data_IF_210764792676
#
_entry.id   IF_210764792676
#
_cell.length_a   1.000
_cell.length_b   1.000
_cell.length_c   1.000
_cell.angle_alpha   90.00
_cell.angle_beta   90.00
_cell.angle_gamma   90.00
#
_symmetry.space_group_name_H-M   'P 1'
#
loop_
_entity.id
_entity.type
_entity.pdbx_description
1 polymer ?
#
# COMPACT_ATOMS: atom_id res chain seq x y z
N UNK A 1 56.91 -2.06 2.92
CA UNK A 1 55.40 -1.19 2.62
C UNK A 1 54.50 -1.42 3.90
N UNK A 2 54.53 -0.03 4.03
CA UNK A 2 53.60 0.06 5.31
C UNK A 2 51.82 -0.19 4.47
N UNK A 3 50.87 -0.59 5.47
CA UNK A 3 49.52 -0.37 5.31
C UNK A 3 49.12 0.10 6.75
N UNK A 4 49.45 1.69 6.77
CA UNK A 4 48.33 2.34 7.80
C UNK A 4 46.65 2.41 8.43
N UNK A 5 46.58 2.49 9.43
CA UNK A 5 45.02 2.70 9.73
C UNK A 5 43.92 2.16 9.15
N UNK A 6 42.71 1.48 10.43
CA UNK A 6 41.27 1.53 9.73
C UNK A 6 40.81 0.13 10.28
N UNK A 7 40.52 -0.06 11.58
CA UNK A 7 39.50 -0.72 12.38
C UNK A 7 39.55 -2.52 12.00
N UNK A 8 40.33 -2.74 12.51
CA UNK A 8 40.15 -4.68 12.12
C UNK A 8 39.05 -4.92 13.10
N UNK A 9 38.03 -5.65 12.73
CA UNK A 9 36.92 -6.16 13.85
C UNK A 9 37.82 -6.36 15.16
N UNK A 10 37.45 -6.66 16.19
CA UNK A 10 37.97 -6.78 17.46
C UNK A 10 36.75 -7.38 18.24
N UNK A 11 36.61 -8.62 18.16
CA UNK A 11 35.55 -8.97 18.85
C UNK A 11 35.39 -8.76 20.34
N UNK A 12 36.31 -8.07 21.22
CA UNK A 12 36.95 -8.14 22.52
C UNK A 12 36.76 -6.46 22.51
N UNK A 13 36.16 -5.68 21.98
CA UNK A 13 36.39 -3.82 21.71
C UNK A 13 34.69 -3.97 22.45
N UNK A 14 34.94 -3.16 23.75
CA UNK A 14 34.00 -2.90 24.55
C UNK A 14 32.70 -2.04 23.96
N UNK A 15 33.22 -1.17 22.81
CA UNK A 15 32.16 -0.48 21.91
C UNK A 15 31.42 -1.17 20.87
N UNK A 16 31.78 -2.34 20.49
CA UNK A 16 31.00 -3.15 19.85
C UNK A 16 30.13 -4.28 20.23
N UNK A 17 28.77 -3.24 20.92
CA UNK A 17 27.93 -4.20 21.58
C UNK A 17 26.77 -4.35 20.37
N UNK A 18 25.80 -4.00 19.27
CA UNK A 18 24.74 -4.19 18.76
C UNK A 18 26.07 -4.71 16.91
N UNK A 19 25.27 -4.54 16.02
CA UNK A 19 25.80 -4.99 14.79
C UNK A 19 25.81 -3.76 13.91
N UNK A 20 25.16 -2.47 14.45
CA UNK A 20 24.87 -1.24 13.81
C UNK A 20 26.41 -0.45 15.00
N UNK A 21 27.35 -0.77 15.81
CA UNK A 21 28.44 -0.27 16.42
C UNK A 21 29.29 -0.92 15.20
N UNK A 22 29.27 -2.20 14.04
CA UNK A 22 30.32 -2.18 13.42
C UNK A 22 30.45 -1.53 12.34
N UNK A 23 31.43 -1.66 11.73
CA UNK A 23 31.68 -0.27 9.81
C UNK A 23 30.61 -1.06 9.29
N UNK A 24 30.03 -0.19 8.19
CA UNK A 24 28.82 -0.87 7.51
C UNK A 24 29.23 -1.72 6.61
N UNK A 25 30.11 -1.78 5.69
CA UNK A 25 30.80 -2.99 5.37
C UNK A 25 30.49 -4.44 5.76
N UNK A 26 30.55 -4.75 7.12
CA UNK A 26 30.66 -5.97 7.90
C UNK A 26 29.11 -6.31 8.49
N UNK A 27 28.45 -5.11 8.72
CA UNK A 27 27.30 -5.23 9.17
C UNK A 27 25.98 -6.29 8.26
N UNK A 28 26.40 -6.43 7.22
CA UNK A 28 25.53 -7.56 6.57
C UNK A 28 25.95 -9.20 6.89
N UNK A 29 27.11 -9.29 7.60
CA UNK A 29 27.85 -10.51 7.63
C UNK A 29 27.54 -10.83 9.26
N UNK A 30 26.74 -10.24 10.33
CA UNK A 30 26.57 -10.28 11.45
C UNK A 30 24.85 -10.34 12.16
N UNK A 31 24.26 -10.76 12.82
CA UNK A 31 22.83 -10.49 13.27
C UNK A 31 22.79 -10.53 14.91
N UNK A 32 22.38 -9.63 15.32
CA UNK A 32 22.14 -9.31 16.35
C UNK A 32 21.32 -10.44 16.93
N UNK A 33 21.78 -11.16 18.53
CA UNK A 33 21.06 -11.93 18.76
C UNK A 33 20.16 -11.26 20.16
N UNK A 34 19.05 -12.20 20.77
CA UNK A 34 18.04 -11.33 21.30
C UNK A 34 18.18 -11.53 23.11
N UNK A 35 19.67 -12.59 23.02
CA UNK A 35 20.10 -12.12 24.33
C UNK A 35 21.39 -11.05 25.11
N UNK A 36 21.42 -9.71 23.87
CA UNK A 36 22.97 -8.63 23.45
C UNK A 36 24.01 -9.26 22.83
N UNK A 37 24.69 -8.47 22.05
CA UNK A 37 25.86 -9.11 21.23
C UNK A 37 25.00 -9.21 19.87
N UNK A 38 26.26 -9.39 19.01
CA UNK A 38 25.60 -10.67 17.54
C UNK A 38 26.61 -11.33 17.04
N UNK A 39 26.09 -12.20 16.28
CA UNK A 39 27.03 -13.39 16.04
C UNK A 39 26.94 -13.23 14.45
N UNK A 40 27.92 -14.18 13.32
CA UNK A 40 28.20 -14.18 12.03
C UNK A 40 26.54 -14.79 12.20
N UNK A 41 25.51 -14.14 10.83
CA UNK A 41 24.19 -15.05 10.46
C UNK A 41 24.42 -15.89 10.32
N UNK A 42 25.77 -17.32 9.29
CA UNK A 42 25.51 -18.25 9.72
C UNK A 42 25.51 -19.33 11.07
N UNK A 43 25.85 -18.94 12.04
CA UNK A 43 26.19 -19.28 13.25
C UNK A 43 24.14 -18.96 14.13
N UNK A 44 23.70 -18.01 13.57
CA UNK A 44 22.27 -17.20 14.13
C UNK A 44 21.49 -18.94 13.99
N UNK A 45 21.31 -19.44 12.72
CA UNK A 45 20.31 -20.16 12.81
C UNK A 45 20.34 -21.67 14.32
N UNK A 46 21.37 -21.62 14.32
CA UNK A 46 21.34 -22.99 15.27
C UNK A 46 21.05 -22.89 16.52
N UNK A 47 21.49 -21.36 16.81
CA UNK A 47 21.32 -20.55 18.01
C UNK A 47 19.58 -20.61 18.43
N UNK A 48 19.26 -20.03 17.40
CA UNK A 48 17.87 -20.03 17.51
C UNK A 48 17.20 -20.99 17.69
N UNK A 49 17.35 -22.58 16.84
CA UNK A 49 16.78 -23.61 16.79
C UNK A 49 17.16 -24.53 18.19
N UNK A 50 18.09 -24.14 19.06
CA UNK A 50 18.33 -24.77 20.27
C UNK A 50 17.85 -24.08 21.25
N UNK A 51 17.45 -22.65 21.07
CA UNK A 51 16.89 -22.00 21.95
C UNK A 51 15.48 -22.50 21.79
N UNK A 52 14.50 -23.11 20.71
CA UNK A 52 13.46 -23.19 20.30
C UNK A 52 13.27 -24.76 21.01
N UNK A 53 14.30 -25.45 20.77
CA UNK A 53 14.12 -26.56 21.57
C UNK A 53 14.05 -27.05 23.05
N UNK A 54 15.31 -25.36 23.88
CA UNK A 54 14.91 -25.30 25.01
C UNK A 54 13.72 -24.95 25.79
N UNK A 55 13.09 -23.91 24.95
CA UNK A 55 11.30 -23.53 24.96
C UNK A 55 10.22 -24.64 24.79
N UNK A 56 10.47 -25.67 23.70
CA UNK A 56 9.70 -26.91 24.03
C UNK A 56 10.00 -27.89 24.91
N UNK A 57 11.02 -27.89 24.95
CA UNK A 57 11.45 -28.86 26.52
C UNK A 57 10.67 -28.63 27.49
N UNK A 58 10.81 -26.82 28.04
CA UNK A 58 10.31 -26.62 29.50
C UNK A 58 8.42 -26.87 29.13
N UNK A 59 7.98 -26.63 27.87
CA UNK A 59 6.61 -26.36 27.66
C UNK A 59 6.65 -26.88 25.78
N UNK A 60 5.72 -28.15 25.67
CA UNK A 60 5.67 -28.15 24.58
C UNK A 60 4.98 -27.09 23.47
N UNK A 61 3.96 -26.42 24.71
CA UNK A 61 3.27 -25.75 23.59
C UNK A 61 3.29 -24.18 24.21
N UNK A 62 4.60 -23.82 24.14
CA UNK A 62 4.71 -22.59 24.89
C UNK A 62 4.50 -21.57 23.73
N UNK A 63 5.18 -21.69 22.61
CA UNK A 63 5.06 -21.04 21.44
C UNK A 63 3.68 -20.99 20.69
N UNK A 64 2.57 -22.40 20.72
CA UNK A 64 1.78 -22.24 20.42
C UNK A 64 0.83 -21.18 21.37
N UNK A 65 0.96 -21.43 22.33
CA UNK A 65 0.06 -19.93 22.88
C UNK A 65 0.44 -18.73 22.92
N UNK A 66 1.81 -18.51 22.79
CA UNK A 66 2.67 -17.24 22.58
C UNK A 66 2.20 -16.56 21.38
N UNK A 67 2.49 -17.34 20.25
CA UNK A 67 1.77 -17.03 18.61
C UNK A 67 0.15 -16.65 18.57
N UNK A 68 -0.44 -17.08 19.63
CA UNK A 68 -1.96 -17.27 19.78
C UNK A 68 -2.22 -16.30 20.37
N UNK A 69 -1.86 -15.89 21.50
CA UNK A 69 -2.21 -14.91 22.12
C UNK A 69 -1.58 -13.32 21.00
N UNK A 70 -0.29 -13.50 20.48
CA UNK A 70 0.26 -12.31 19.62
C UNK A 70 -0.91 -12.21 18.80
N UNK A 71 -1.35 -12.95 18.12
CA UNK A 71 -2.44 -13.05 16.73
C UNK A 71 -3.89 -12.45 17.58
N UNK A 72 -3.98 -12.81 18.63
CA UNK A 72 -5.12 -12.22 19.72
C UNK A 72 -5.44 -10.90 20.20
N UNK A 73 -4.07 -10.44 20.31
CA UNK A 73 -3.85 -8.95 20.87
C UNK A 73 -3.41 -8.42 18.99
N UNK A 74 -3.37 -8.58 18.29
CA UNK A 74 -3.38 -8.32 16.92
C UNK A 74 -4.91 -8.05 16.23
N UNK A 75 -5.27 -9.11 16.34
CA UNK A 75 -6.97 -8.90 16.35
C UNK A 75 -7.71 -7.80 17.20
N UNK A 76 -7.25 -7.75 17.83
CA UNK A 76 -7.76 -6.65 19.15
C UNK A 76 -7.52 -5.55 19.37
N UNK A 77 -6.23 -5.16 17.97
CA UNK A 77 -5.76 -3.83 17.94
C UNK A 77 -6.23 -3.78 16.29
N UNK A 78 -6.79 -4.46 15.54
CA UNK A 78 -7.74 -3.96 14.41
C UNK A 78 -8.85 -3.56 14.82
N UNK A 79 -9.17 -2.73 13.97
CA UNK A 79 -10.45 -2.18 14.11
C UNK A 79 -11.79 -3.20 13.58
N UNK A 80 -12.16 -3.67 14.93
CA UNK A 80 -13.83 -3.86 14.39
C UNK A 80 -14.58 -3.19 13.64
N UNK A 81 -15.37 -4.11 12.79
CA UNK A 81 -15.97 -3.39 11.74
C UNK A 81 -17.19 -1.99 12.33
N UNK A 82 -17.79 -2.59 13.65
CA UNK A 82 -18.28 -1.66 13.91
C UNK A 82 -17.67 -0.54 14.28
N UNK A 83 -16.71 -0.38 14.59
CA UNK A 83 -15.44 0.79 15.40
C UNK A 83 -15.10 1.33 13.82
N UNK A 84 -14.85 0.50 13.00
CA UNK A 84 -14.31 0.85 11.86
C UNK A 84 -15.65 1.87 11.10
N UNK A 85 -16.94 1.36 10.78
CA UNK A 85 -17.65 1.80 10.06
C UNK A 85 -18.65 3.33 11.28
N UNK A 86 -18.03 3.51 12.36
CA UNK A 86 -18.03 4.77 13.29
C UNK A 86 -16.98 5.94 12.67
N UNK A 87 -15.91 5.57 12.44
CA UNK A 87 -15.04 6.06 12.34
C UNK A 87 -15.04 6.44 11.06
N UNK A 88 -15.32 5.62 9.47
CA UNK A 88 -15.56 6.36 8.55
C UNK A 88 -16.45 7.11 8.28
N UNK A 89 -17.36 7.34 8.82
CA UNK A 89 -18.29 8.30 8.83
C UNK A 89 -17.70 9.78 9.12
N UNK A 90 -16.63 10.15 10.07
CA UNK A 90 -15.70 11.16 10.45
C UNK A 90 -14.41 10.91 9.29
N UNK A 91 -13.93 10.12 8.99
CA UNK A 91 -12.71 10.34 8.03
C UNK A 91 -12.39 9.02 7.44
N UNK A 92 -12.75 8.96 5.93
CA UNK A 92 -12.92 8.10 4.83
C UNK A 92 -11.50 7.06 5.18
N UNK A 93 -10.37 8.06 5.37
CA UNK A 93 -9.12 7.69 5.34
C UNK A 93 -8.70 6.50 6.89
N UNK A 94 -9.71 6.15 7.40
CA UNK A 94 -9.27 5.30 8.66
C UNK A 94 -9.71 3.90 8.01
N UNK A 95 -9.94 3.74 6.88
CA UNK A 95 -9.61 2.49 5.90
C UNK A 95 -8.13 1.94 5.62
N UNK A 96 -7.46 2.91 5.90
CA UNK A 96 -6.17 2.58 5.92
C UNK A 96 -5.55 0.94 7.21
N UNK A 97 -6.47 1.44 8.13
CA UNK A 97 -5.96 1.25 10.22
C UNK A 97 -6.93 -0.32 9.72
N UNK A 98 -7.32 -0.90 8.47
CA UNK A 98 -8.63 -1.62 8.70
C UNK A 98 -7.87 -2.83 8.07
N UNK A 99 -8.14 -4.32 9.04
CA UNK A 99 -7.95 -5.79 7.95
C UNK A 99 -8.01 -6.04 7.27
N UNK A 100 -7.56 -6.08 5.89
CA UNK A 100 -7.58 -6.69 4.77
C UNK A 100 -9.07 -7.73 4.16
N UNK A 101 -9.60 -8.63 4.76
CA UNK A 101 -10.66 -8.49 5.10
C UNK A 101 -11.75 -7.66 5.12
N UNK A 102 -11.40 -6.35 5.69
CA UNK A 102 -12.19 -5.31 5.73
C UNK A 102 -12.35 -4.17 4.78
N UNK A 103 -11.24 -4.24 4.11
CA UNK A 103 -10.35 -3.55 2.74
C UNK A 103 -10.63 -4.52 1.75
N UNK A 104 -11.33 -5.54 1.61
CA UNK A 104 -12.36 -6.48 0.94
C UNK A 104 -13.84 -6.61 0.77
N UNK A 105 -14.42 -6.29 2.00
CA UNK A 105 -15.89 -5.81 2.36
C UNK A 105 -16.50 -4.67 1.33
N UNK A 106 -16.70 -4.83 0.45
CA UNK A 106 -17.67 -3.96 -0.36
C UNK A 106 -18.46 -2.77 0.04
N UNK A 107 -18.75 -2.95 1.44
CA UNK A 107 -19.85 -2.52 2.20
C UNK A 107 -19.15 -1.31 2.85
N UNK A 108 -18.22 -1.89 3.83
CA UNK A 108 -16.76 -0.49 4.37
C UNK A 108 -16.68 0.17 3.60
N UNK A 109 -15.95 -0.60 1.86
CA UNK A 109 -14.83 0.82 1.59
C UNK A 109 -16.19 1.62 1.13
N UNK A 110 -17.23 1.20 0.42
CA UNK A 110 -18.77 2.05 -0.39
C UNK A 110 -18.68 3.49 1.04
N UNK A 111 -18.36 2.76 2.07
CA UNK A 111 -18.93 3.80 3.24
C UNK A 111 -17.33 4.72 3.52
N UNK A 112 -16.42 3.92 3.32
CA UNK A 112 -15.29 5.23 3.43
C UNK A 112 -15.02 5.96 1.70
N UNK A 113 -15.76 5.23 0.54
CA UNK A 113 -15.22 6.63 -0.47
C UNK A 113 -15.92 7.23 -0.45
N UNK A 114 -17.80 6.62 -0.07
CA UNK A 114 -18.33 7.91 0.32
C UNK A 114 -18.44 9.26 1.04
N UNK A 115 -17.17 8.94 2.33
CA UNK A 115 -16.91 10.18 3.07
C UNK A 115 -15.45 10.74 2.02
N UNK A 116 -14.65 10.18 1.69
CA UNK A 116 -13.69 10.55 0.73
C UNK A 116 -12.97 9.24 -0.47
N UNK A 117 -13.77 10.16 -1.68
CA UNK A 117 -12.94 9.41 -2.42
C UNK A 117 -11.59 8.88 -2.64
N UNK A 118 -10.46 9.90 -1.97
CA UNK A 118 -9.49 9.32 -2.16
C UNK A 118 -9.14 7.79 -0.92
N UNK A 119 -10.15 7.33 -0.27
CA UNK A 119 -10.19 6.16 0.34
C UNK A 119 -10.09 4.81 -0.52
N UNK A 120 -10.43 4.86 -1.76
CA UNK A 120 -10.62 4.10 -2.60
C UNK A 120 -8.98 3.59 -2.87
N UNK A 121 -7.61 4.31 -2.51
CA UNK A 121 -6.56 4.03 -2.50
C UNK A 121 -6.60 2.62 -1.71
N UNK A 122 -6.95 2.61 -0.54
CA UNK A 122 -7.05 1.64 0.45
C UNK A 122 -7.95 0.17 0.02
N UNK A 123 -8.45 0.15 -0.98
CA UNK A 123 -9.21 -1.11 -0.68
C UNK A 123 -8.55 -1.99 -1.75
N UNK A 124 -9.11 -3.06 -1.65
CA UNK A 124 -8.59 -4.39 -2.28
C UNK A 124 -8.16 -4.00 -3.80
N UNK A 125 -7.50 -5.01 -4.34
CA UNK A 125 -7.14 -4.76 -6.06
C UNK A 125 -9.05 -4.99 -6.57
N UNK A 126 -9.68 -6.35 -6.19
CA UNK A 126 -10.74 -6.74 -7.16
C UNK A 126 -11.66 -5.40 -6.77
N UNK A 127 -12.44 -4.76 -5.60
CA UNK A 127 -12.86 -3.66 -5.20
C UNK A 127 -12.08 -1.98 -6.04
N UNK A 128 -11.17 -2.07 -6.68
CA UNK A 128 -10.48 -0.78 -7.16
C UNK A 128 -10.98 -1.38 -8.74
N UNK A 129 -11.02 -2.31 -9.03
CA UNK A 129 -11.65 -2.48 -10.68
C UNK A 129 -13.06 -2.99 -10.29
N UNK A 130 -13.68 -3.03 -9.06
CA UNK A 130 -15.21 -2.63 -9.32
C UNK A 130 -15.84 -1.61 -9.59
N UNK A 131 -16.20 -1.37 -10.82
CA UNK A 131 -16.90 -0.31 -11.38
C UNK A 131 -18.28 0.69 -10.59
N UNK A 132 -18.97 0.01 -9.48
CA UNK A 132 -19.43 0.85 -8.81
C UNK A 132 -19.10 1.64 -7.28
N UNK A 133 -18.06 1.10 -6.88
CA UNK A 133 -17.25 1.22 -5.71
C UNK A 133 -16.23 2.59 -6.24
N UNK A 134 -15.73 2.34 -7.60
CA UNK A 134 -14.48 3.47 -8.40
C UNK A 134 -15.93 4.71 -9.00
N UNK A 135 -16.68 4.18 -9.15
CA UNK A 135 -17.80 5.58 -9.60
C UNK A 135 -18.36 6.34 -8.49
N UNK A 136 -18.81 5.84 -7.37
CA UNK A 136 -18.78 6.23 -5.83
C UNK A 136 -17.58 6.59 -5.70
N UNK A 137 -16.47 6.53 -5.45
CA UNK A 137 -15.16 7.45 -5.19
C UNK A 137 -15.46 8.88 -5.97
N UNK A 138 -14.63 8.62 -7.28
CA UNK A 138 -14.94 9.36 -8.54
C UNK A 138 -16.27 10.25 -8.49
N UNK A 139 -17.66 10.37 -8.10
CA UNK A 139 -18.10 11.32 -7.48
C UNK A 139 -17.71 12.02 -6.55
N UNK A 140 -17.14 11.81 -5.41
CA UNK A 140 -16.59 12.60 -4.35
C UNK A 140 -15.76 13.71 -5.06
N UNK A 141 -14.27 12.83 -5.53
CA UNK A 141 -13.49 13.53 -6.24
C UNK A 141 -12.96 12.79 -7.61
N UNK A 142 -12.89 14.18 -8.65
CA UNK A 142 -12.71 13.08 -9.83
C UNK A 142 -11.20 12.70 -10.23
N UNK A 143 -9.88 12.69 -9.10
CA UNK A 143 -8.89 12.42 -9.31
C UNK A 143 -9.05 10.98 -8.85
N UNK A 144 -10.29 10.64 -7.90
CA UNK A 144 -10.18 9.21 -7.57
C UNK A 144 -10.25 7.89 -8.48
N UNK A 145 -10.24 8.28 -9.62
CA UNK A 145 -10.01 7.28 -11.36
C UNK A 145 -8.71 6.82 -11.13
N UNK A 146 -7.55 7.78 -10.86
CA UNK A 146 -6.95 7.31 -9.86
C UNK A 146 -5.73 6.07 -9.28
N UNK A 147 -6.91 5.92 -8.63
CA UNK A 147 -6.55 4.05 -7.58
C UNK A 147 -7.21 2.98 -8.14
N UNK A 148 -8.11 3.81 -9.79
CA UNK A 148 -9.05 1.98 -10.47
C UNK A 148 -7.55 1.40 -10.95
N UNK A 149 -8.37 0.10 -11.24
CA UNK A 149 -6.89 -0.52 -11.88
C UNK A 149 -7.39 0.18 -13.02
N UNK A 150 -5.73 -1.08 -14.12
CA UNK A 150 -5.37 -0.14 -15.35
C UNK A 150 -6.41 -0.20 -16.17
N UNK A 151 -7.04 -1.50 -15.96
CA UNK A 151 -7.79 -2.15 -17.38
C UNK A 151 -9.26 -1.50 -16.85
N UNK A 152 -9.68 -0.69 -15.88
CA UNK A 152 -11.06 0.50 -16.05
C UNK A 152 -11.25 1.79 -16.50
N UNK A 153 -9.84 2.34 -16.00
CA UNK A 153 -9.55 3.27 -16.67
C UNK A 153 -8.72 3.19 -17.83
N UNK A 154 -8.82 1.87 -18.75
CA UNK A 154 -8.96 1.50 -19.79
C UNK A 154 -10.32 1.32 -20.50
N UNK A 155 -10.89 1.45 -19.81
CA UNK A 155 -12.73 0.92 -20.32
C UNK A 155 -13.16 2.26 -20.72
N UNK A 156 -13.51 1.88 -21.94
CA UNK A 156 -13.89 3.28 -23.04
C UNK A 156 -15.35 3.57 -22.57
N UNK A 157 -16.23 2.16 -22.18
CA UNK A 157 -17.99 2.36 -21.70
C UNK A 157 -17.98 3.64 -20.05
N UNK A 158 -17.07 2.38 -19.22
CA UNK A 158 -16.66 3.32 -18.13
C UNK A 158 -16.27 4.67 -18.04
N UNK A 159 -14.99 5.20 -19.01
CA UNK A 159 -14.78 6.33 -18.93
C UNK A 159 -15.68 7.20 -19.15
N UNK A 160 -16.60 7.33 -20.04
CA UNK A 160 -17.83 7.81 -20.54
C UNK A 160 -18.88 8.10 -19.63
N UNK A 161 -18.63 6.86 -18.58
CA UNK A 161 -19.45 7.17 -17.53
C UNK A 161 -19.05 8.26 -16.37
N UNK A 162 -17.59 7.97 -16.12
CA UNK A 162 -17.20 8.59 -15.10
C UNK A 162 -16.91 10.37 -15.49
N UNK A 163 -16.59 10.83 -16.87
CA UNK A 163 -16.84 11.87 -17.53
C UNK A 163 -17.98 12.62 -17.36
N UNK A 164 -19.52 11.86 -17.00
CA UNK A 164 -20.22 12.37 -17.63
C UNK A 164 -20.57 12.64 -15.67
N UNK A 165 -20.10 11.81 -14.69
CA UNK A 165 -20.39 12.03 -13.26
C UNK A 165 -19.22 13.04 -13.23
N UNK A 166 -18.10 12.82 -13.50
CA UNK A 166 -17.16 14.42 -13.30
C UNK A 166 -15.63 14.20 -14.01
N UNK A 167 -16.18 14.76 -14.73
CA UNK A 167 -15.08 15.43 -16.01
C UNK A 167 -13.91 15.88 -15.88
N UNK A 168 -13.50 16.08 -14.52
CA UNK A 168 -11.88 16.16 -14.49
C UNK A 168 -11.70 14.93 -14.09
N UNK A 169 -11.96 13.71 -14.30
CA UNK A 169 -11.59 12.11 -13.96
C UNK A 169 -10.84 12.54 -14.90
N UNK A 170 -11.36 12.54 -16.37
CA UNK A 170 -10.82 12.23 -17.75
C UNK A 170 -9.18 12.22 -17.59
N UNK A 171 -8.56 13.17 -17.00
CA UNK A 171 -7.17 13.41 -16.65
C UNK A 171 -6.38 12.22 -16.34
N UNK A 172 -6.85 10.83 -15.50
CA UNK A 172 -6.55 9.84 -15.42
C UNK A 172 -7.25 8.72 -16.04
N UNK A 173 -7.89 8.83 -17.14
CA UNK A 173 -8.03 7.78 -18.18
C UNK A 173 -6.46 7.48 -18.29
N UNK A 174 -6.75 6.25 -19.20
CA UNK A 174 -5.30 5.52 -19.66
C UNK A 174 -4.82 6.74 -20.75
N UNK A 175 -3.56 7.11 -20.76
CA UNK A 175 -2.75 7.26 -21.89
C UNK A 175 -3.39 6.79 -23.47
N UNK A 176 -3.79 5.58 -23.63
CA UNK A 176 -4.11 5.29 -24.98
C UNK A 176 -5.55 6.17 -25.06
N UNK A 177 -6.32 6.03 -24.60
CA UNK A 177 -7.74 6.39 -24.88
C UNK A 177 -7.75 8.08 -24.76
N UNK A 178 -6.49 8.89 -24.34
CA UNK A 178 -5.99 9.94 -24.11
C UNK A 178 -5.66 10.78 -25.40
N UNK A 179 -5.53 10.10 -25.87
CA UNK A 179 -4.55 9.90 -27.70
C UNK A 179 -5.42 9.37 -28.63
N UNK A 180 -6.61 9.01 -28.59
CA UNK A 180 -7.77 8.10 -29.32
C UNK A 180 -8.86 9.39 -30.06
N UNK A 181 -8.50 9.64 -31.06
CA UNK A 181 -9.05 10.84 -31.59
C UNK A 181 -10.83 10.28 -31.61
N UNK A 182 -11.09 9.28 -32.05
CA UNK A 182 -12.24 8.60 -31.99
C UNK A 182 -12.90 8.70 -30.64
N UNK A 183 -12.66 8.08 -29.56
CA UNK A 183 -12.82 8.33 -28.47
C UNK A 183 -12.77 10.29 -27.74
N UNK A 184 -12.14 11.36 -27.97
CA UNK A 184 -12.42 12.33 -27.62
C UNK A 184 -13.13 12.68 -28.51
N UNK A 185 -13.52 12.25 -30.30
CA UNK A 185 -14.94 12.59 -30.36
C UNK A 185 -16.00 12.16 -29.49
N UNK A 186 -16.30 11.29 -28.92
CA UNK A 186 -17.15 10.49 -27.91
C UNK A 186 -17.17 11.20 -26.45
N UNK A 187 -16.07 11.74 -26.38
CA UNK A 187 -15.87 12.76 -25.02
C UNK A 187 -16.69 14.34 -25.19
N UNK A 188 -16.11 14.71 -26.37
CA UNK A 188 -16.62 16.44 -26.95
C UNK A 188 -18.01 16.04 -26.82
N UNK A 189 -18.57 15.01 -27.23
CA UNK A 189 -20.06 14.95 -27.21
C UNK A 189 -20.89 15.02 -25.74
N UNK A 190 -19.85 14.15 -24.79
CA UNK A 190 -20.18 14.10 -23.68
C UNK A 190 -20.56 15.09 -22.52
N UNK A 191 -18.70 15.67 -22.14
CA UNK A 191 -18.47 16.91 -22.04
C UNK A 191 -17.26 17.23 -22.36
N UNK A 192 -17.26 18.20 -23.61
CA UNK A 192 -16.47 19.13 -23.57
C UNK A 192 -15.57 19.78 -23.12
N UNK A 193 -15.34 19.67 -21.72
CA UNK A 193 -14.04 20.42 -20.72
C UNK A 193 -13.64 19.51 -20.51
N UNK A 194 -13.94 18.29 -20.25
CA UNK A 194 -12.66 17.13 -20.49
C UNK A 194 -11.73 17.22 -21.50
N UNK A 195 -11.92 17.82 -22.41
CA UNK A 195 -10.65 17.86 -23.79
C UNK A 195 -9.40 18.73 -23.34
N UNK A 196 -9.76 19.54 -22.12
CA UNK A 196 -8.94 20.89 -21.44
C UNK A 196 -7.36 19.34 -20.71
N UNK A 197 -7.88 18.27 -20.59
CA UNK A 197 -6.81 16.90 -20.52
C UNK A 197 -6.12 16.57 -21.86
N UNK A 198 -6.51 16.27 -22.85
CA UNK A 198 -6.10 15.66 -24.26
C UNK A 198 -4.74 16.59 -24.10
N UNK A 199 -3.90 15.60 -24.60
CA UNK A 199 -2.62 15.68 -24.96
C UNK A 199 -2.13 17.44 -25.60
N UNK A 200 -1.04 17.51 -25.43
CA UNK A 200 -0.99 19.30 -25.95
C UNK A 200 -0.85 18.93 -27.31
N UNK A 201 -0.44 18.22 -28.59
CA UNK A 201 -0.56 18.39 -29.48
C UNK A 201 -1.90 18.59 -30.31
N UNK A 202 -2.81 17.76 -29.35
CA UNK A 202 -4.19 17.48 -29.78
C UNK A 202 -4.90 19.16 -29.40
N UNK A 203 -4.75 19.34 -27.84
CA UNK A 203 -5.37 20.81 -27.67
C UNK A 203 -5.04 22.13 -29.20
N UNK A 204 -3.75 21.67 -29.04
CA UNK A 204 -2.89 22.61 -30.18
C UNK A 204 -3.78 22.78 -31.53
N UNK A 205 -4.00 21.56 -31.94
CA UNK A 205 -5.24 21.75 -33.31
C UNK A 205 -6.29 21.82 -32.70
N UNK A 206 -6.87 21.57 -32.34
CA UNK A 206 -8.19 22.06 -31.45
C UNK A 206 -8.29 23.68 -31.55
N UNK A 207 -7.47 24.70 -30.98
CA UNK A 207 -6.89 25.77 -30.96
C UNK A 207 -7.94 25.93 -29.15
N UNK A 208 -7.39 25.18 -28.51
CA UNK A 208 -8.11 24.98 -26.77
C UNK A 208 -6.47 25.03 -25.97
N UNK A 209 -5.70 25.50 -26.65
CA UNK A 209 -4.01 26.04 -25.84
C UNK A 209 -4.17 27.14 -24.76
#
# INVERSE_FOLDING_TARGET
>A
MKMETGSVFNPSNPEYKRVEDLPEKQQKKFVDVPEGGFVRREAFDPILEARIEEIIKKDPHALERKITQLHEEALEFGFDREKLLKELKRDGWALQYASEDLRDDKGVVLEAVKQDGEALQFASEDLRDDKGVVLEAVKQIGWALQYASEDLSADREFVLEVVKQNWRAFQYASKNLLSDLNFLLEIAKVNPKALVFAPRNIRKRLGIE
#
